data_IF_344060603997
#
_entry.id   IF_344060603997
#
_cell.length_a   1.000
_cell.length_b   1.000
_cell.length_c   1.000
_cell.angle_alpha   90.00
_cell.angle_beta   90.00
_cell.angle_gamma   90.00
#
_symmetry.space_group_name_H-M   'P 1'
#
loop_
_entity.id
_entity.type
_entity.pdbx_description
1 polymer ?
#
# COMPACT_ATOMS: atom_id res chain seq x y z
N UNK A 1 -47.81 50.50 0.06
CA UNK A 1 -47.33 49.35 0.79
C UNK A 1 -46.28 48.06 -0.44
N UNK A 2 -44.87 48.47 -0.49
CA UNK A 2 -45.06 47.57 -1.64
C UNK A 2 -43.58 46.61 -1.11
N UNK A 3 -43.84 45.12 -0.55
CA UNK A 3 -42.69 44.69 -0.54
C UNK A 3 -41.85 44.03 -1.44
N UNK A 4 -40.64 44.52 -1.12
CA UNK A 4 -39.37 44.30 -2.30
C UNK A 4 -39.06 43.04 -1.52
N UNK A 5 -39.19 41.79 -2.46
CA UNK A 5 -38.50 40.25 -2.28
C UNK A 5 -37.05 40.12 -2.72
N UNK A 6 -36.46 40.41 -1.62
CA UNK A 6 -34.81 40.16 -2.25
C UNK A 6 -34.69 38.78 -2.33
N UNK A 7 -34.62 38.51 -3.33
CA UNK A 7 -34.30 37.44 -3.97
C UNK A 7 -32.51 36.97 -3.71
N UNK A 8 -31.89 36.29 -2.45
CA UNK A 8 -30.82 35.92 -2.44
C UNK A 8 -30.47 35.12 -3.61
N UNK A 9 -29.74 35.86 -4.54
CA UNK A 9 -29.03 35.33 -5.31
C UNK A 9 -28.28 34.32 -5.27
N UNK A 10 -28.33 33.24 -5.12
CA UNK A 10 -26.79 31.91 -4.60
C UNK A 10 -26.10 32.38 -5.60
N UNK A 11 -24.88 32.51 -5.03
CA UNK A 11 -23.48 33.18 -6.06
C UNK A 11 -23.49 31.68 -6.73
N UNK A 12 -23.57 31.67 -8.71
CA UNK A 12 -23.25 30.86 -9.72
C UNK A 12 -21.94 30.72 -9.09
N UNK A 13 -21.87 29.07 -8.84
CA UNK A 13 -20.69 29.03 -8.19
C UNK A 13 -19.88 28.52 -10.12
N UNK A 14 -19.09 29.11 -9.99
CA UNK A 14 -18.13 29.70 -11.16
C UNK A 14 -17.43 28.05 -11.43
N UNK A 15 -18.05 27.41 -12.45
CA UNK A 15 -17.99 26.18 -12.78
C UNK A 15 -16.14 25.78 -13.48
N UNK A 16 -15.65 27.03 -13.20
CA UNK A 16 -14.36 26.20 -13.38
C UNK A 16 -13.23 26.63 -12.10
N UNK A 17 -13.78 26.76 -11.24
CA UNK A 17 -13.36 26.95 -9.97
C UNK A 17 -12.73 25.83 -9.09
N UNK A 18 -12.49 25.23 -9.11
CA UNK A 18 -11.59 23.91 -8.77
C UNK A 18 -11.57 24.37 -6.64
N UNK A 19 -12.41 23.55 -6.27
CA UNK A 19 -12.91 23.35 -4.65
C UNK A 19 -11.93 23.15 -3.79
N UNK A 20 -11.59 23.57 -2.62
CA UNK A 20 -10.51 23.09 -1.96
C UNK A 20 -9.71 21.27 -1.99
N UNK A 21 -10.79 20.52 -1.52
CA UNK A 21 -10.49 19.06 -2.08
C UNK A 21 -9.64 18.59 -2.86
N UNK A 22 -10.19 19.13 -4.03
CA UNK A 22 -10.16 19.17 -5.62
C UNK A 22 -8.49 19.60 -5.50
N UNK A 23 -8.16 20.87 -5.13
CA UNK A 23 -6.85 21.26 -4.85
C UNK A 23 -5.71 20.53 -4.57
N UNK A 24 -6.09 19.88 -3.35
CA UNK A 24 -5.44 18.91 -2.07
C UNK A 24 -5.14 17.68 -2.61
N UNK A 25 -6.02 17.34 -2.98
CA UNK A 25 -5.81 15.61 -3.66
C UNK A 25 -5.12 15.75 -5.30
N UNK A 26 -4.82 17.01 -5.53
CA UNK A 26 -4.13 16.99 -6.79
C UNK A 26 -2.46 17.42 -6.59
N UNK A 27 -2.48 18.12 -5.30
CA UNK A 27 -1.66 18.24 -4.92
C UNK A 27 -0.56 17.28 -4.66
N UNK A 28 -1.45 16.17 -3.87
CA UNK A 28 -0.99 14.81 -3.00
C UNK A 28 -0.79 14.06 -4.19
N UNK A 29 -1.65 14.11 -5.22
CA UNK A 29 -1.19 13.18 -6.34
C UNK A 29 0.00 13.81 -7.46
N UNK A 30 0.25 14.74 -6.86
CA UNK A 30 1.69 15.27 -8.02
C UNK A 30 2.74 15.12 -7.23
N UNK A 31 2.83 14.88 -5.63
CA UNK A 31 3.94 15.14 -4.68
C UNK A 31 4.13 13.60 -4.36
N UNK A 32 3.15 12.99 -4.01
CA UNK A 32 3.84 11.67 -4.17
C UNK A 32 4.38 10.79 -4.45
N UNK A 33 4.37 10.61 -5.44
CA UNK A 33 5.35 9.68 -6.54
C UNK A 33 6.59 10.48 -6.65
N UNK A 34 7.26 11.52 -6.97
CA UNK A 34 8.67 12.02 -6.50
C UNK A 34 8.91 12.03 -5.11
N UNK A 35 8.15 12.14 -4.02
CA UNK A 35 8.60 11.97 -3.09
C UNK A 35 9.01 10.83 -2.57
N UNK A 36 8.20 9.92 -3.24
CA UNK A 36 8.44 8.24 -2.84
C UNK A 36 10.02 7.76 -3.41
N UNK A 37 10.34 8.46 -4.22
CA UNK A 37 11.41 8.35 -4.94
C UNK A 37 12.76 8.81 -3.58
N UNK A 38 12.69 9.74 -3.42
CA UNK A 38 13.79 10.95 -2.82
C UNK A 38 13.67 10.59 -1.33
N UNK A 39 12.70 10.54 -0.91
CA UNK A 39 12.03 10.53 1.03
C UNK A 39 10.88 9.51 1.14
N UNK A 40 10.87 8.47 0.63
CA UNK A 40 9.88 7.65 0.78
C UNK A 40 8.74 7.57 2.49
N UNK A 41 9.84 7.63 3.37
CA UNK A 41 8.93 7.75 4.71
C UNK A 41 8.45 9.58 4.86
N UNK A 42 8.38 9.96 4.04
CA UNK A 42 7.24 11.29 3.90
C UNK A 42 6.20 11.24 3.35
N UNK A 43 5.94 9.86 2.69
CA UNK A 43 4.55 10.16 2.43
C UNK A 43 4.08 9.64 3.69
N UNK A 44 3.65 8.84 4.68
CA UNK A 44 2.99 9.39 6.22
C UNK A 44 2.44 11.16 6.35
N UNK A 45 3.78 11.56 6.72
CA UNK A 45 3.26 12.96 6.88
C UNK A 45 2.67 13.93 5.74
N UNK A 46 2.84 13.46 4.09
CA UNK A 46 2.46 14.17 3.48
C UNK A 46 0.59 13.87 3.95
N UNK A 47 0.25 12.27 3.86
CA UNK A 47 -1.26 11.92 4.04
C UNK A 47 -1.78 12.70 5.91
N UNK A 48 -1.21 12.66 6.40
CA UNK A 48 -1.22 13.77 7.82
C UNK A 48 -1.72 15.19 7.22
N UNK A 49 -0.84 15.76 6.29
CA UNK A 49 -1.14 17.22 6.07
C UNK A 49 -2.13 16.87 5.07
N UNK A 50 -2.74 16.14 4.36
CA UNK A 50 -3.92 16.34 3.22
C UNK A 50 -4.92 16.02 4.31
N UNK A 51 -5.18 14.86 5.46
CA UNK A 51 -5.97 15.38 6.12
C UNK A 51 -6.59 16.45 6.92
N UNK A 52 -5.72 17.02 7.71
CA UNK A 52 -4.92 18.20 8.00
C UNK A 52 -5.74 19.37 7.70
N UNK A 53 -5.22 19.48 6.15
CA UNK A 53 -5.97 20.49 5.16
C UNK A 53 -7.18 20.07 4.75
N UNK A 54 -7.81 19.14 4.77
CA UNK A 54 -9.47 18.80 4.36
C UNK A 54 -9.81 19.17 5.48
N UNK A 55 -9.61 19.07 6.96
CA UNK A 55 -10.83 19.01 7.79
C UNK A 55 -10.86 20.36 8.19
N UNK A 56 -9.51 21.22 7.89
CA UNK A 56 -9.59 22.72 7.82
C UNK A 56 -10.48 23.63 7.04
N UNK A 57 -10.33 23.23 5.55
CA UNK A 57 -10.72 23.82 4.65
C UNK A 57 -12.15 23.35 4.03
N UNK A 58 -12.57 21.99 4.32
CA UNK A 58 -13.77 21.78 4.00
C UNK A 58 -14.60 20.70 4.78
N UNK A 59 -14.79 20.85 6.20
CA UNK A 59 -15.20 19.67 7.09
C UNK A 59 -16.60 19.54 6.72
N UNK A 60 -17.44 19.96 6.37
CA UNK A 60 -18.62 20.08 6.02
C UNK A 60 -19.05 19.27 4.75
N UNK A 61 -17.78 19.07 3.83
CA UNK A 61 -18.15 18.33 2.34
C UNK A 61 -18.11 16.84 2.72
N UNK A 62 -17.54 16.44 4.09
CA UNK A 62 -16.75 14.96 4.37
C UNK A 62 -17.94 14.37 4.96
N UNK A 63 -18.73 14.28 5.49
CA UNK A 63 -20.26 14.22 6.54
C UNK A 63 -20.70 13.07 5.25
N UNK A 64 -21.37 13.52 4.09
CA UNK A 64 -22.20 12.53 3.49
C UNK A 64 -21.67 11.69 2.74
N UNK A 65 -20.72 12.11 2.35
CA UNK A 65 -19.55 11.47 1.57
C UNK A 65 -19.07 9.94 2.53
N UNK A 66 -18.69 10.37 4.08
CA UNK A 66 -18.16 9.39 5.03
C UNK A 66 -19.10 8.63 5.27
N UNK A 67 -20.32 8.98 5.26
CA UNK A 67 -21.41 7.30 5.24
C UNK A 67 -21.23 6.19 4.60
N UNK A 68 -21.10 6.16 3.63
CA UNK A 68 -20.70 4.97 3.10
C UNK A 68 -19.34 3.75 3.34
N UNK A 69 -18.94 4.39 4.76
CA UNK A 69 -17.29 4.51 4.34
C UNK A 69 -17.15 3.84 5.99
N UNK A 70 -18.49 3.76 6.74
CA UNK A 70 -18.59 3.65 8.46
C UNK A 70 -18.37 2.15 8.38
N UNK A 71 -18.75 1.27 7.76
CA UNK A 71 -18.59 -0.21 7.86
C UNK A 71 -16.48 -0.39 8.22
N UNK A 72 -16.26 0.14 7.15
CA UNK A 72 -14.43 -0.02 7.00
C UNK A 72 -13.94 0.81 8.18
N UNK A 73 -14.34 1.64 8.81
CA UNK A 73 -13.87 3.14 9.26
C UNK A 73 -14.44 1.80 10.69
N UNK A 74 -15.21 1.22 11.59
CA UNK A 74 -15.76 0.37 12.26
C UNK A 74 -14.98 -0.86 12.26
N UNK A 75 -14.50 -1.17 11.12
CA UNK A 75 -13.29 -2.68 11.03
C UNK A 75 -12.39 -2.05 11.29
N UNK A 76 -11.62 -0.84 11.12
CA UNK A 76 -10.33 -0.07 10.69
C UNK A 76 -10.00 0.29 12.98
N UNK A 77 -11.56 0.69 13.16
CA UNK A 77 -11.32 1.17 14.66
C UNK A 77 -10.91 -0.44 15.35
N UNK A 78 -11.80 -1.44 15.00
CA UNK A 78 -11.61 -2.84 15.53
C UNK A 78 -10.14 -3.31 15.72
N UNK A 79 -9.82 -3.40 14.60
CA UNK A 79 -8.35 -3.91 14.29
C UNK A 79 -7.47 -2.79 14.96
N UNK A 80 -7.77 -1.34 15.19
CA UNK A 80 -6.84 -0.52 15.85
C UNK A 80 -6.61 -0.89 17.67
N UNK A 81 -7.97 -0.88 18.37
CA UNK A 81 -8.54 -1.41 18.97
C UNK A 81 -8.09 -2.55 19.92
N UNK A 82 -8.06 -3.87 18.86
CA UNK A 82 -7.43 -4.89 19.51
C UNK A 82 -5.35 -4.72 19.15
N UNK A 83 -5.30 -4.44 18.84
CA UNK A 83 -3.98 -3.69 18.49
C UNK A 83 -2.81 -2.89 19.45
N UNK A 84 -3.77 -2.18 20.14
CA UNK A 84 -3.89 -1.38 21.49
C UNK A 84 -3.36 -2.20 22.62
N UNK A 85 -4.71 -3.13 22.58
CA UNK A 85 -5.19 -3.55 23.89
C UNK A 85 -4.10 -4.44 23.91
N UNK A 86 -3.62 -5.24 22.49
CA UNK A 86 -2.25 -6.25 22.22
C UNK A 86 -1.22 -5.66 23.33
N UNK A 87 -1.10 -4.47 23.78
CA UNK A 87 0.36 -3.80 24.90
C UNK A 87 0.05 -4.54 26.03
N UNK A 88 -0.47 -5.08 26.31
CA UNK A 88 -1.15 -5.45 27.62
C UNK A 88 -0.36 -6.93 27.85
N UNK A 89 -0.29 -7.53 26.37
CA UNK A 89 0.47 -9.20 26.55
C UNK A 89 1.52 -8.65 25.85
N UNK A 90 1.88 -7.59 24.89
CA UNK A 90 3.25 -7.90 23.93
C UNK A 90 4.41 -8.12 24.99
N UNK A 91 5.54 -8.31 24.33
CA UNK A 91 6.85 -7.98 24.54
C UNK A 91 7.63 -6.61 24.85
N UNK A 92 6.79 -5.97 23.97
CA UNK A 92 7.23 -4.41 23.83
C UNK A 92 5.89 -3.38 24.06
N UNK A 93 5.04 -3.48 25.26
CA UNK A 93 4.30 -2.52 25.41
C UNK A 93 3.95 -1.37 25.10
N UNK A 94 5.06 -0.85 25.05
CA UNK A 94 5.11 1.18 24.85
C UNK A 94 5.38 1.14 23.49
N UNK A 95 6.05 0.73 22.67
CA UNK A 95 5.74 0.17 21.44
C UNK A 95 4.85 -0.10 20.48
N UNK A 96 4.10 -1.40 21.40
CA UNK A 96 3.04 -1.75 20.38
C UNK A 96 1.56 -0.53 20.59
N UNK A 97 1.54 -0.33 21.78
CA UNK A 97 1.07 0.78 22.39
C UNK A 97 0.72 1.98 21.23
N UNK A 98 2.15 2.61 20.78
CA UNK A 98 2.41 4.27 20.02
C UNK A 98 1.95 3.16 18.25
N UNK A 99 2.60 2.14 18.14
CA UNK A 99 2.26 1.77 17.08
C UNK A 99 0.37 1.57 16.68
N UNK A 100 0.11 0.95 17.42
CA UNK A 100 -1.87 1.13 17.57
C UNK A 100 -1.97 2.40 17.26
N UNK A 101 -1.58 3.54 17.79
CA UNK A 101 -2.06 4.76 17.88
C UNK A 101 -2.09 5.35 16.84
N UNK A 102 -0.68 5.08 15.92
CA UNK A 102 -0.43 5.32 14.67
C UNK A 102 -1.37 4.89 13.54
N UNK A 103 -1.46 3.67 13.46
CA UNK A 103 -2.03 2.39 12.69
C UNK A 103 -3.69 2.97 12.86
N UNK A 104 -4.21 3.33 13.94
CA UNK A 104 -5.57 4.33 13.96
C UNK A 104 -5.71 5.82 13.26
N UNK A 105 -4.65 6.38 13.62
CA UNK A 105 -4.26 8.05 13.20
C UNK A 105 -4.14 8.00 11.83
N UNK A 106 -3.57 6.87 11.07
CA UNK A 106 -3.46 6.88 9.51
C UNK A 106 -4.76 6.22 8.99
N UNK A 107 -5.40 5.25 9.86
CA UNK A 107 -6.45 5.03 9.14
C UNK A 107 -7.76 6.22 9.22
N UNK A 108 -7.99 7.30 9.66
CA UNK A 108 -8.42 8.44 10.22
C UNK A 108 -8.22 9.21 9.19
N UNK A 109 -7.28 9.18 8.57
CA UNK A 109 -6.27 10.41 7.58
C UNK A 109 -6.76 9.98 6.52
N UNK A 110 -6.62 8.38 6.46
CA UNK A 110 -7.22 7.67 5.15
C UNK A 110 -8.36 8.01 4.87
N UNK A 111 -9.07 7.67 5.46
CA UNK A 111 -11.11 7.88 5.62
C UNK A 111 -11.28 9.57 5.27
N UNK A 112 -10.63 10.12 5.77
CA UNK A 112 -10.91 11.54 5.23
C UNK A 112 -10.66 11.79 4.00
N UNK A 113 -9.62 11.06 3.92
CA UNK A 113 -8.98 11.39 2.13
C UNK A 113 -9.85 10.81 1.14
N UNK A 114 -10.32 9.93 1.34
CA UNK A 114 -11.14 8.79 0.81
C UNK A 114 -12.94 9.21 0.57
N UNK A 115 -13.10 10.04 2.18
CA UNK A 115 -14.49 10.76 2.08
C UNK A 115 -14.27 12.17 0.94
N UNK A 116 -13.33 12.84 0.80
CA UNK A 116 -13.08 14.20 0.12
C UNK A 116 -12.93 13.12 -1.22
N UNK A 117 -11.86 12.57 -1.93
CA UNK A 117 -12.35 12.25 -3.19
C UNK A 117 -13.76 11.95 -3.40
N UNK A 118 -14.64 11.27 -2.88
CA UNK A 118 -16.03 11.11 -3.09
C UNK A 118 -17.05 12.12 -3.80
N UNK A 119 -16.68 13.33 -2.89
CA UNK A 119 -17.26 14.28 -2.83
C UNK A 119 -17.17 15.61 -4.10
N UNK A 120 -16.18 14.92 -4.89
CA UNK A 120 -15.63 15.41 -6.06
C UNK A 120 -16.77 15.88 -6.97
N UNK A 121 -16.23 16.84 -8.24
CA UNK A 121 -17.20 16.66 -9.16
C UNK A 121 -16.39 16.20 -10.40
N UNK A 122 -17.06 15.78 -11.51
CA UNK A 122 -15.42 14.86 -12.34
C UNK A 122 -14.52 16.12 -13.57
N UNK A 123 -15.52 17.55 -13.48
CA UNK A 123 -14.53 18.09 -14.02
C UNK A 123 -12.79 18.53 -12.84
N UNK A 124 -13.18 18.34 -11.53
CA UNK A 124 -12.53 18.43 -10.37
C UNK A 124 -11.11 17.16 -10.17
N UNK A 125 -12.28 15.94 -10.52
CA UNK A 125 -11.53 14.70 -10.52
C UNK A 125 -10.02 14.71 -11.70
N UNK A 126 -11.23 14.98 -12.51
CA UNK A 126 -9.98 14.98 -13.71
C UNK A 126 -8.77 15.74 -13.83
N UNK A 127 -9.08 16.68 -12.91
CA UNK A 127 -7.38 17.64 -13.00
C UNK A 127 -6.80 17.17 -11.75
N UNK A 128 -7.61 16.51 -10.71
CA UNK A 128 -6.12 15.57 -9.84
C UNK A 128 -5.81 14.75 -10.58
N UNK A 129 -6.53 13.81 -11.34
CA UNK A 129 -6.03 13.11 -11.68
C UNK A 129 -4.90 13.19 -13.05
N UNK A 130 -4.96 14.44 -13.78
CA UNK A 130 -3.89 14.91 -14.61
C UNK A 130 -2.52 15.17 -13.81
N UNK A 131 -2.84 15.84 -12.76
CA UNK A 131 -1.83 16.15 -11.49
C UNK A 131 -0.77 14.73 -11.36
N UNK A 132 -1.82 13.74 -10.62
CA UNK A 132 -1.45 12.44 -10.42
C UNK A 132 0.24 11.96 -11.44
N UNK A 133 -1.33 12.33 -13.12
CA UNK A 133 0.24 11.48 -14.03
C UNK A 133 1.51 12.22 -14.54
N UNK A 134 1.15 13.90 -14.06
CA UNK A 134 2.62 14.35 -14.00
C UNK A 134 3.22 14.26 -12.72
N UNK A 135 2.91 14.19 -11.88
CA UNK A 135 3.46 13.45 -10.67
C UNK A 135 4.34 12.05 -11.26
N UNK A 136 3.70 11.08 -11.31
CA UNK A 136 4.05 9.79 -11.99
C UNK A 136 5.53 10.34 -13.04
N UNK A 137 5.17 10.63 -14.11
CA UNK A 137 5.97 11.43 -15.18
C UNK A 137 7.40 11.63 -14.67
N UNK A 138 7.46 12.44 -13.77
CA UNK A 138 8.50 13.34 -12.73
C UNK A 138 8.93 12.17 -11.72
N UNK A 139 8.71 11.25 -11.14
CA UNK A 139 9.45 10.40 -10.43
C UNK A 139 9.86 9.04 -11.47
N UNK A 140 9.51 8.55 -12.54
CA UNK A 140 10.04 7.88 -13.65
C UNK A 140 10.93 8.50 -13.89
N UNK A 141 11.04 9.82 -14.77
CA UNK A 141 12.10 10.70 -14.79
C UNK A 141 13.95 10.52 -13.60
N UNK A 142 12.53 10.93 -12.36
CA UNK A 142 13.72 11.00 -11.22
C UNK A 142 14.83 9.52 -11.27
N UNK A 143 13.97 8.88 -10.78
CA UNK A 143 14.10 7.07 -10.98
C UNK A 143 15.35 6.80 -11.80
N UNK A 144 15.04 7.12 -13.03
CA UNK A 144 15.94 6.55 -14.41
C UNK A 144 16.98 7.55 -13.92
N UNK A 145 16.72 8.66 -13.61
CA UNK A 145 18.52 9.76 -13.12
C UNK A 145 19.52 9.09 -12.46
N UNK A 146 18.87 8.57 -11.28
CA UNK A 146 19.39 8.63 -10.27
C UNK A 146 20.03 7.26 -10.67
N UNK A 147 19.13 5.81 -11.27
CA UNK A 147 19.55 4.68 -11.86
C UNK A 147 21.13 4.95 -13.05
N UNK A 148 20.94 5.96 -13.53
CA UNK A 148 21.60 6.49 -14.65
C UNK A 148 23.16 7.06 -14.38
N UNK A 149 22.93 7.59 -12.77
CA UNK A 149 24.09 8.46 -12.42
C UNK A 149 24.72 8.09 -11.11
N UNK A 150 24.27 6.92 -10.94
CA UNK A 150 24.19 6.11 -9.71
C UNK A 150 24.54 6.90 -8.46
N UNK A 151 22.83 7.31 -8.43
CA UNK A 151 21.86 7.73 -6.98
C UNK A 151 22.77 9.27 -7.11
N UNK A 152 23.16 10.07 -7.96
CA UNK A 152 23.48 11.70 -7.92
C UNK A 152 22.42 12.21 -6.51
N UNK A 153 21.53 12.47 -7.12
CA UNK A 153 20.37 13.51 -6.41
C UNK A 153 20.51 13.37 -4.89
N UNK A 154 19.69 11.91 -4.57
CA UNK A 154 20.09 10.94 -3.49
C UNK A 154 21.28 11.43 -2.53
N UNK A 155 22.37 11.31 -3.26
CA UNK A 155 24.15 11.43 -2.68
C UNK A 155 23.55 12.76 -1.69
N UNK A 156 23.38 13.79 -3.48
CA UNK A 156 23.62 15.51 -2.84
C UNK A 156 22.73 15.72 -1.56
N UNK A 157 21.06 15.30 -1.48
CA UNK A 157 20.24 15.57 -0.31
C UNK A 157 20.63 14.78 0.55
N UNK A 158 21.92 14.30 1.11
CA UNK A 158 22.42 13.22 1.88
C UNK A 158 23.32 13.32 2.52
N UNK A 159 23.98 14.44 1.62
CA UNK A 159 25.85 14.46 1.97
C UNK A 159 26.32 13.47 2.04
N UNK A 160 25.87 12.31 0.83
CA UNK A 160 26.80 11.04 0.86
C UNK A 160 28.05 11.17 0.21
N UNK A 161 29.31 10.85 0.75
CA UNK A 161 30.20 11.11 -0.51
C UNK A 161 30.52 9.82 -1.60
N UNK A 162 30.87 9.85 -2.78
CA UNK A 162 30.83 8.97 -3.98
C UNK A 162 30.99 7.57 -3.69
N UNK A 163 32.27 7.20 -2.61
CA UNK A 163 32.89 6.39 -1.99
C UNK A 163 31.87 5.25 -1.17
N UNK A 164 30.78 6.08 -0.84
CA UNK A 164 29.50 5.32 -0.54
C UNK A 164 28.28 4.56 -0.98
N UNK A 165 28.69 3.28 -0.79
CA UNK A 165 27.66 2.48 -1.93
C UNK A 165 26.56 2.69 -1.47
N UNK A 166 25.67 2.92 -2.37
CA UNK A 166 23.96 3.44 -2.52
C UNK A 166 23.26 1.74 -3.05
N UNK A 167 22.63 1.50 -2.30
CA UNK A 167 22.37 0.09 -2.43
C UNK A 167 20.68 0.78 -3.35
N UNK A 168 20.53 -0.22 -4.32
CA UNK A 168 19.48 -0.10 -5.18
C UNK A 168 18.12 -0.30 -4.98
N UNK A 169 18.19 -1.31 -3.22
CA UNK A 169 17.20 -1.79 -2.90
C UNK A 169 16.44 -0.10 -1.94
N UNK A 170 17.11 1.12 -1.87
CA UNK A 170 16.65 2.10 -1.79
C UNK A 170 15.52 2.93 -2.72
N UNK A 171 15.45 2.36 -3.40
CA UNK A 171 14.81 3.10 -4.67
C UNK A 171 13.18 2.00 -4.47
N UNK A 172 13.31 0.64 -3.94
CA UNK A 172 11.94 -0.12 -4.45
C UNK A 172 10.78 -0.05 -3.50
N UNK A 173 10.82 1.19 -2.70
CA UNK A 173 10.02 1.89 -2.08
C UNK A 173 9.40 2.95 -3.10
N UNK A 174 9.89 3.41 -3.91
CA UNK A 174 9.68 4.01 -5.37
C UNK A 174 8.92 3.60 -6.13
N UNK A 175 9.76 2.82 -6.33
CA UNK A 175 9.46 1.26 -7.91
C UNK A 175 7.65 1.55 -6.89
N UNK A 176 7.40 0.81 -5.99
CA UNK A 176 6.50 0.05 -5.66
C UNK A 176 5.10 1.33 -5.67
N UNK A 177 5.20 2.45 -5.11
CA UNK A 177 4.86 3.67 -5.04
C UNK A 177 4.19 3.79 -6.63
N UNK A 178 5.57 3.82 -7.79
CA UNK A 178 5.10 3.93 -8.93
C UNK A 178 4.01 2.66 -9.90
N UNK A 179 3.78 1.41 -9.19
CA UNK A 179 3.30 0.30 -9.64
C UNK A 179 1.74 0.38 -9.04
N UNK A 180 1.67 1.74 -7.74
CA UNK A 180 0.29 1.77 -7.27
C UNK A 180 -0.50 2.58 -7.91
N UNK A 181 0.45 4.02 -8.10
CA UNK A 181 -0.27 4.90 -8.43
C UNK A 181 -0.58 5.11 -10.06
N UNK A 182 -0.20 4.02 -10.78
CA UNK A 182 0.04 4.10 -12.05
C UNK A 182 -1.73 3.31 -12.24
N UNK A 183 -2.38 3.13 -11.24
CA UNK A 183 -4.07 2.50 -11.31
C UNK A 183 -4.61 3.84 -11.87
N UNK A 184 -4.32 4.94 -10.74
CA UNK A 184 -5.32 6.14 -11.41
C UNK A 184 -4.92 7.10 -11.87
N UNK A 185 -3.59 7.12 -12.21
CA UNK A 185 -2.91 7.50 -13.55
C UNK A 185 -3.78 7.02 -14.59
N UNK A 186 -3.71 6.04 -14.73
CA UNK A 186 -3.55 5.22 -15.87
C UNK A 186 -5.43 5.84 -16.43
N UNK A 187 -6.26 5.36 -15.44
CA UNK A 187 -7.50 5.77 -15.19
C UNK A 187 -7.81 7.26 -15.35
N UNK A 188 -7.04 8.11 -15.47
CA UNK A 188 -7.28 9.50 -16.03
C UNK A 188 -6.90 9.91 -17.17
N UNK A 189 -6.27 8.67 -17.57
CA UNK A 189 -5.23 8.96 -19.27
C UNK A 189 -6.71 7.55 -20.31
N UNK A 190 -7.47 7.11 -19.67
CA UNK A 190 -8.71 6.54 -20.59
C UNK A 190 -8.55 6.96 -21.88
N UNK A 191 -8.74 8.05 -21.95
CA UNK A 191 -9.15 8.90 -23.42
C UNK A 191 -7.88 9.25 -24.31
N UNK A 192 -6.69 9.14 -23.97
CA UNK A 192 -5.44 9.23 -24.55
C UNK A 192 -4.93 7.52 -24.37
N UNK A 193 -5.17 6.68 -24.70
CA UNK A 193 -4.28 5.71 -24.63
C UNK A 193 -3.40 5.38 -25.29
N UNK A 194 -2.71 5.94 -26.30
CA UNK A 194 -1.25 6.48 -26.24
C UNK A 194 -0.24 6.82 -25.12
N UNK A 195 -0.59 7.64 -24.25
CA UNK A 195 -0.27 8.19 -23.41
C UNK A 195 -0.17 7.64 -22.39
N UNK A 196 -1.43 6.72 -22.24
CA UNK A 196 -1.90 5.78 -21.20
C UNK A 196 -0.81 4.47 -21.27
N UNK A 197 -0.38 4.19 -22.31
CA UNK A 197 0.52 2.83 -22.34
C UNK A 197 2.01 3.33 -22.56
N UNK A 198 2.16 4.20 -22.72
CA UNK A 198 3.99 5.11 -22.85
C UNK A 198 3.85 4.84 -21.06
N UNK A 199 2.95 5.76 -20.09
CA UNK A 199 2.93 6.00 -18.54
C UNK A 199 3.50 4.22 -18.32
N UNK A 200 2.31 3.41 -18.96
CA UNK A 200 2.46 1.96 -18.51
C UNK A 200 3.75 1.02 -18.42
N UNK A 201 4.42 1.11 -20.09
CA UNK A 201 5.75 1.18 -20.51
C UNK A 201 6.76 1.71 -19.23
N UNK A 202 7.13 3.22 -19.29
CA UNK A 202 7.64 3.64 -18.39
C UNK A 202 7.89 3.66 -17.44
N UNK A 203 6.82 3.06 -16.62
CA UNK A 203 6.75 2.41 -15.00
C UNK A 203 7.21 1.17 -15.17
N UNK A 204 6.54 0.41 -16.13
CA UNK A 204 6.89 -1.23 -16.48
C UNK A 204 8.70 -0.97 -16.36
N UNK A 205 9.70 -0.34 -17.15
CA UNK A 205 10.95 -0.06 -17.41
C UNK A 205 11.33 0.23 -16.08
N UNK A 206 10.56 0.97 -15.35
CA UNK A 206 11.66 1.14 -14.07
C UNK A 206 11.52 0.07 -13.28
N UNK A 207 10.56 -0.69 -12.96
CA UNK A 207 10.45 -1.62 -12.15
C UNK A 207 11.38 -3.41 -12.58
N UNK A 208 11.50 -3.25 -13.89
CA UNK A 208 12.22 -3.91 -14.47
C UNK A 208 13.67 -3.87 -14.19
N UNK A 209 14.62 -2.19 -14.16
CA UNK A 209 15.43 -1.87 -14.52
C UNK A 209 15.90 -2.33 -12.85
N UNK A 210 15.07 -1.88 -12.01
CA UNK A 210 15.28 -1.57 -10.32
C UNK A 210 14.98 -2.92 -10.03
N UNK A 211 16.37 -4.05 -9.05
CA UNK A 211 16.08 -4.83 -8.20
C UNK A 211 14.79 -5.04 -7.44
N UNK A 212 13.82 -4.52 -7.78
CA UNK A 212 12.60 -5.07 -7.15
C UNK A 212 11.16 -6.41 -7.62
N UNK A 213 11.81 -7.20 -7.26
CA UNK A 213 11.57 -8.34 -8.46
C UNK A 213 9.79 -8.33 -7.34
N UNK A 214 9.49 -8.17 -6.54
CA UNK A 214 8.17 -7.76 -5.72
C UNK A 214 7.14 -7.03 -6.98
N UNK A 215 7.80 -5.99 -7.04
CA UNK A 215 6.76 -4.64 -7.71
C UNK A 215 6.59 -5.13 -9.10
N UNK A 216 7.80 -5.65 -9.77
CA UNK A 216 7.69 -6.23 -10.88
C UNK A 216 7.02 -7.70 -11.34
N UNK A 217 6.72 -8.35 -9.75
CA UNK A 217 5.53 -9.38 -10.22
C UNK A 217 3.90 -8.85 -9.57
N UNK A 218 4.05 -7.18 -8.88
CA UNK A 218 2.98 -7.00 -8.38
C UNK A 218 2.42 -6.51 -9.55
N UNK A 219 2.88 -5.78 -10.31
CA UNK A 219 2.68 -4.40 -11.84
C UNK A 219 2.23 -6.03 -12.63
N UNK A 220 2.88 -7.14 -12.67
CA UNK A 220 2.23 -8.27 -14.13
C UNK A 220 0.75 -8.45 -13.35
N UNK A 221 1.08 -8.94 -11.80
CA UNK A 221 -0.37 -9.33 -11.12
C UNK A 221 -1.30 -8.31 -11.38
N UNK A 222 -1.18 -7.27 -11.17
CA UNK A 222 -2.00 -5.88 -11.01
C UNK A 222 -2.79 -5.94 -12.84
N UNK A 223 -2.06 -6.23 -13.90
CA UNK A 223 -2.50 -6.70 -15.44
C UNK A 223 -3.03 -7.40 -15.37
N UNK A 224 -2.84 -8.66 -14.99
CA UNK A 224 -3.63 -9.66 -14.87
C UNK A 224 -5.22 -9.67 -14.48
N UNK A 225 -4.64 -8.86 -13.37
CA UNK A 225 -6.13 -8.66 -12.63
C UNK A 225 -7.04 -8.03 -13.24
N UNK A 226 -6.91 -6.91 -13.74
CA UNK A 226 -7.03 -5.92 -14.53
C UNK A 226 -8.21 -6.50 -15.66
N UNK A 227 -7.05 -7.46 -16.38
CA UNK A 227 -7.99 -7.82 -17.75
C UNK A 227 -8.92 -8.81 -17.43
N UNK A 228 -8.51 -9.45 -16.41
CA UNK A 228 -9.64 -10.30 -16.23
C UNK A 228 -10.80 -10.01 -15.54
N UNK A 229 -10.38 -8.88 -14.90
CA UNK A 229 -11.70 -8.06 -14.11
C UNK A 229 -12.28 -6.80 -15.23
N UNK A 230 -12.00 -6.76 -16.09
CA UNK A 230 -12.68 -6.05 -17.50
C UNK A 230 -13.63 -6.52 -17.88
N UNK A 231 -13.84 -8.17 -17.50
CA UNK A 231 -14.53 -9.32 -17.75
C UNK A 231 -15.50 -9.84 -16.68
N UNK A 232 -14.96 -9.87 -16.06
CA UNK A 232 -15.22 -11.08 -14.58
C UNK A 232 -15.22 -10.15 -12.96
N UNK A 233 -15.20 -8.90 -12.98
CA UNK A 233 -14.76 -8.30 -11.48
C UNK A 233 -15.02 -9.01 -10.12
N UNK A 234 -16.27 -9.81 -10.26
CA UNK A 234 -16.68 -10.65 -8.71
C UNK A 234 -15.33 -11.63 -9.06
N UNK A 235 -15.02 -12.25 -9.46
CA UNK A 235 -14.28 -13.80 -10.16
C UNK A 235 -13.11 -13.07 -9.49
N UNK A 236 -12.46 -11.54 -9.77
CA UNK A 236 -11.34 -11.06 -9.38
C UNK A 236 -11.07 -11.22 -7.92
N UNK A 237 -12.22 -10.35 -7.74
CA UNK A 237 -12.14 -10.02 -6.29
C UNK A 237 -12.55 -11.11 -5.15
N UNK A 238 -13.30 -12.48 -5.85
CA UNK A 238 -13.79 -13.37 -5.01
C UNK A 238 -12.29 -14.49 -5.16
N UNK A 239 -11.43 -14.49 -6.22
CA UNK A 239 -10.17 -14.93 -6.36
C UNK A 239 -9.25 -14.71 -5.17
N UNK A 240 -9.01 -13.05 -5.39
CA UNK A 240 -7.94 -12.71 -4.36
C UNK A 240 -8.24 -12.59 -3.02
N UNK A 241 -10.25 -12.81 -2.45
CA UNK A 241 -10.73 -12.93 -0.76
C UNK A 241 -10.09 -14.53 -0.51
N UNK A 242 -10.16 -15.20 -1.32
CA UNK A 242 -10.13 -16.36 -1.09
C UNK A 242 -8.70 -16.98 -1.04
N UNK A 243 -7.70 -16.08 -1.85
CA UNK A 243 -6.32 -16.54 -1.54
C UNK A 243 -5.87 -15.56 -0.47
N UNK A 244 -6.05 -14.93 0.33
CA UNK A 244 -5.75 -14.29 1.26
C UNK A 244 -6.25 -14.85 2.66
N UNK A 245 -7.75 -15.49 2.63
CA UNK A 245 -8.39 -16.22 3.44
C UNK A 245 -7.27 -17.50 3.45
N UNK A 246 -6.98 -18.21 2.33
CA UNK A 246 -6.90 -19.66 2.38
C UNK A 246 -5.29 -19.52 3.19
N UNK A 247 -4.40 -18.26 2.50
CA UNK A 247 -3.24 -18.29 2.57
C UNK A 247 -3.22 -18.18 4.67
N UNK A 248 -3.69 -16.92 4.97
CA UNK A 248 -3.30 -16.94 6.14
C UNK A 248 -4.04 -18.26 7.62
N UNK A 249 -4.68 -19.06 6.58
CA UNK A 249 -4.79 -20.51 7.02
C UNK A 249 -3.84 -21.75 7.17
N UNK A 250 -3.21 -21.75 5.83
CA UNK A 250 -2.39 -22.90 5.56
C UNK A 250 -1.01 -22.07 5.18
N UNK A 251 -0.62 -21.18 5.17
CA UNK A 251 0.95 -20.47 5.36
C UNK A 251 1.62 -20.74 6.02
N UNK A 252 0.99 -20.86 7.79
CA UNK A 252 1.67 -21.69 9.28
C UNK A 252 2.11 -22.91 8.75
N UNK A 253 1.55 -23.24 8.02
CA UNK A 253 1.24 -24.85 7.84
C UNK A 253 2.23 -25.65 7.17
N UNK A 254 2.21 -25.12 5.69
CA UNK A 254 2.77 -25.55 4.60
C UNK A 254 4.03 -24.88 4.24
N UNK A 255 4.60 -24.01 4.70
CA UNK A 255 6.02 -23.36 4.80
C UNK A 255 7.09 -24.71 4.85
N UNK A 256 7.69 -24.79 3.85
CA UNK A 256 9.09 -25.77 4.03
C UNK A 256 9.66 -25.87 5.48
N UNK A 257 9.97 -26.77 5.73
CA UNK A 257 11.26 -27.03 6.90
C UNK A 257 12.40 -26.48 6.46
N UNK A 258 13.49 -25.86 7.44
CA UNK A 258 14.99 -25.43 6.99
C UNK A 258 15.40 -26.54 6.12
N UNK A 259 15.60 -27.74 6.46
CA UNK A 259 16.17 -28.97 5.69
C UNK A 259 15.64 -28.97 4.11
N UNK A 260 14.62 -28.76 4.24
CA UNK A 260 13.84 -28.79 2.71
C UNK A 260 13.97 -27.16 2.31
N UNK A 261 14.28 -26.30 2.37
CA UNK A 261 14.29 -24.62 2.20
C UNK A 261 16.01 -25.00 1.43
N UNK A 262 17.09 -25.55 2.41
CA UNK A 262 18.75 -25.55 2.40
C UNK A 262 18.58 -26.68 1.00
N UNK A 263 17.43 -28.09 0.57
CA UNK A 263 17.28 -28.79 -0.50
C UNK A 263 17.39 -27.90 -1.29
N UNK A 264 16.33 -26.73 -1.72
CA UNK A 264 15.78 -26.19 -2.27
C UNK A 264 16.57 -25.22 -3.21
N UNK A 265 17.08 -24.78 -2.22
CA UNK A 265 18.68 -23.87 -2.75
C UNK A 265 19.45 -24.77 -3.68
N UNK A 266 19.99 -25.70 -3.34
CA UNK A 266 21.06 -26.33 -4.48
C UNK A 266 20.10 -27.25 -5.58
N UNK A 267 18.87 -27.30 -5.37
CA UNK A 267 17.74 -28.08 -6.45
C UNK A 267 17.15 -26.65 -7.43
N UNK A 268 17.25 -25.47 -7.04
CA UNK A 268 16.39 -24.24 -8.35
C UNK A 268 17.43 -23.18 -7.60
N UNK A 269 18.61 -23.44 -8.35
CA UNK A 269 19.38 -22.39 -8.06
C UNK A 269 18.87 -20.82 -8.58
N UNK A 270 17.90 -20.95 -9.77
CA UNK A 270 17.06 -19.68 -10.14
C UNK A 270 16.50 -18.85 -9.14
N UNK A 271 16.06 -19.46 -7.75
CA UNK A 271 15.27 -18.60 -6.84
C UNK A 271 16.91 -17.96 -6.09
N UNK A 272 16.52 -16.27 -6.07
CA UNK A 272 17.34 -15.15 -6.00
C UNK A 272 17.68 -15.68 -3.79
N UNK A 273 18.67 -15.39 -3.17
CA UNK A 273 19.24 -15.23 -2.09
C UNK A 273 18.24 -14.88 -1.41
N UNK A 274 17.06 -13.48 -1.25
CA UNK A 274 16.33 -13.12 -0.66
C UNK A 274 15.18 -13.87 -1.04
N UNK A 275 14.65 -14.52 -1.67
CA UNK A 275 13.43 -15.55 -1.75
C UNK A 275 14.17 -16.63 -1.24
N UNK A 276 15.09 -17.16 -0.64
CA UNK A 276 15.44 -18.16 -0.04
C UNK A 276 15.47 -18.14 1.78
N UNK A 277 15.97 -16.85 2.00
CA UNK A 277 15.82 -15.68 3.26
C UNK A 277 14.59 -15.80 3.63
N UNK A 278 13.62 -15.30 3.08
CA UNK A 278 12.17 -14.98 2.86
C UNK A 278 11.03 -16.58 3.71
N UNK A 279 11.41 -18.32 2.53
CA UNK A 279 11.48 -18.36 3.14
C UNK A 279 11.51 -19.32 4.54
N UNK A 280 13.08 -19.11 5.33
CA UNK A 280 13.38 -19.49 6.20
C UNK A 280 12.80 -18.54 7.09
N UNK A 281 12.56 -16.99 6.89
CA UNK A 281 12.03 -16.27 7.99
C UNK A 281 10.67 -17.06 8.21
N UNK A 282 9.90 -17.09 6.75
CA UNK A 282 8.42 -18.33 7.16
C UNK A 282 8.60 -18.93 8.05
N UNK A 283 9.52 -19.84 7.63
CA UNK A 283 9.57 -20.95 8.68
C UNK A 283 9.54 -20.72 10.24
N UNK A 284 10.50 -19.74 10.47
CA UNK A 284 10.34 -19.21 11.68
C UNK A 284 9.55 -18.37 12.34
N UNK A 285 8.34 -17.66 11.68
CA UNK A 285 7.02 -17.09 11.72
C UNK A 285 6.31 -18.32 11.83
N UNK A 286 6.48 -19.51 11.55
CA UNK A 286 5.09 -20.57 11.43
C UNK A 286 5.59 -21.54 13.06
N UNK A 287 6.91 -21.23 13.79
CA UNK A 287 7.13 -21.44 15.14
C UNK A 287 6.76 -20.51 15.78
N UNK A 288 7.00 -19.57 15.73
CA UNK A 288 6.19 -18.21 16.67
C UNK A 288 5.08 -18.12 16.91
N UNK A 289 4.05 -18.55 15.26
CA UNK A 289 2.80 -18.66 15.91
C UNK A 289 2.57 -20.60 16.60
N UNK A 290 3.01 -20.83 16.27
CA UNK A 290 2.68 -22.71 17.03
C UNK A 290 2.83 -22.06 18.64
N UNK A 291 3.62 -21.23 19.23
CA UNK A 291 4.27 -20.84 20.42
C UNK A 291 3.07 -19.92 21.38
N UNK A 292 2.50 -19.34 20.16
CA UNK A 292 0.96 -18.44 20.36
C UNK A 292 0.17 -17.97 19.81
N UNK A 293 -0.54 -19.27 19.42
CA UNK A 293 -1.54 -19.34 18.09
C UNK A 293 -2.76 -18.08 18.16
N UNK A 294 -3.20 -17.69 19.57
CA UNK A 294 -4.77 -17.05 19.45
C UNK A 294 -4.23 -16.07 20.11
N UNK A 295 -3.35 -15.41 20.74
CA UNK A 295 -2.98 -13.71 20.89
C UNK A 295 -2.16 -12.82 19.98
N UNK A 296 -0.78 -13.54 19.53
CA UNK A 296 0.28 -13.25 18.81
C UNK A 296 1.06 -13.09 20.15
N UNK A 297 2.26 -12.33 19.94
CA UNK A 297 3.21 -11.54 20.39
C UNK A 297 3.02 -10.08 20.85
N UNK A 298 2.06 -9.94 20.61
CA UNK A 298 1.68 -7.77 20.54
C UNK A 298 2.11 -7.27 18.83
N UNK A 299 0.97 -6.17 19.00
CA UNK A 299 1.61 -5.28 17.60
C UNK A 299 3.10 -5.08 17.59
N UNK A 300 3.73 -5.37 16.26
CA UNK A 300 4.76 -4.93 16.10
C UNK A 300 6.16 -5.68 16.89
N UNK A 301 5.51 -6.23 17.26
CA UNK A 301 6.50 -7.45 18.22
C UNK A 301 7.58 -7.70 17.59
N UNK A 302 7.43 -8.68 16.51
CA UNK A 302 8.87 -9.10 15.32
C UNK A 302 10.13 -8.39 15.29
N UNK A 303 9.77 -7.63 15.38
CA UNK A 303 11.34 -6.19 15.49
C UNK A 303 12.42 -6.63 16.66
N UNK A 304 11.86 -7.37 17.69
CA UNK A 304 12.65 -7.92 18.63
C UNK A 304 12.11 -9.21 19.11
N UNK A 305 11.67 -9.87 18.84
CA UNK A 305 10.99 -11.46 18.82
C UNK A 305 12.13 -12.13 19.08
N UNK A 306 11.77 -12.98 20.42
CA UNK A 306 13.06 -14.25 20.50
C UNK A 306 13.96 -14.86 19.76
N UNK A 307 14.81 -15.34 19.58
CA UNK A 307 15.65 -15.72 18.49
C UNK A 307 15.72 -15.33 16.92
N UNK A 308 14.75 -13.95 17.20
CA UNK A 308 15.03 -13.48 15.68
C UNK A 308 16.39 -12.62 15.23
N UNK A 309 17.43 -12.11 15.98
CA UNK A 309 18.48 -11.58 15.84
C UNK A 309 19.27 -13.18 15.12
N UNK A 310 19.28 -14.24 15.26
CA UNK A 310 20.20 -15.44 15.22
C UNK A 310 19.79 -15.53 13.55
N UNK A 311 21.54 -15.08 12.74
CA UNK A 311 21.74 -14.85 11.79
C UNK A 311 21.66 -16.44 10.91
N UNK A 312 20.86 -16.65 9.91
CA UNK A 312 20.81 -18.30 9.16
C UNK A 312 21.66 -18.19 8.47
N UNK A 313 22.42 -17.52 7.99
CA UNK A 313 23.64 -17.46 7.24
C UNK A 313 25.20 -17.93 7.82
N UNK A 314 25.03 -17.70 8.72
CA UNK A 314 26.21 -18.35 9.52
C UNK A 314 25.98 -19.53 10.70
N UNK A 315 24.68 -19.34 11.10
CA UNK A 315 24.18 -20.68 11.85
C UNK A 315 23.33 -21.66 11.39
N UNK A 316 22.89 -21.27 10.38
CA UNK A 316 21.91 -22.59 9.59
C UNK A 316 22.95 -23.81 8.53
N UNK A 317 23.06 -24.66 9.13
CA UNK A 317 24.26 -25.96 8.43
C UNK A 317 23.85 -25.90 6.48
N UNK A 318 24.61 -25.92 5.74
CA UNK A 318 24.14 -26.16 4.52
C UNK A 318 23.66 -25.48 3.68
N UNK A 319 23.39 -24.26 4.27
CA UNK A 319 22.56 -22.85 3.57
C UNK A 319 23.97 -22.01 3.01
N UNK A 320 23.54 -21.35 2.25
CA UNK A 320 24.22 -20.72 1.19
C UNK A 320 24.41 -19.32 1.04
N UNK A 321 23.74 -18.60 2.29
CA UNK A 321 23.58 -16.71 1.91
C UNK A 321 24.77 -16.05 2.79
N UNK A 322 25.93 -16.30 3.18
CA UNK A 322 26.58 -15.72 4.10
C UNK A 322 25.70 -14.98 5.15
N UNK A 323 26.44 -14.01 5.90
CA UNK A 323 26.10 -12.94 7.19
C UNK A 323 24.83 -12.36 6.83
N UNK A 324 24.52 -11.63 8.12
CA UNK A 324 23.42 -10.57 8.08
C UNK A 324 21.83 -11.05 7.37
N UNK A 325 21.72 -12.41 7.67
CA UNK A 325 20.12 -13.09 7.47
C UNK A 325 19.47 -13.47 8.57
N UNK A 326 18.98 -12.38 9.62
CA UNK A 326 18.49 -12.31 10.86
C UNK A 326 17.00 -13.39 10.42
N UNK A 327 17.25 -14.21 11.62
CA UNK A 327 15.60 -15.24 11.55
C UNK A 327 14.30 -14.30 11.31
N UNK A 328 14.63 -13.20 12.32
CA UNK A 328 13.10 -12.16 11.84
C UNK A 328 14.10 -10.76 11.99
N UNK A 329 14.05 -10.01 10.56
CA UNK A 329 14.86 -8.60 10.79
C UNK A 329 13.99 -7.88 11.55
N UNK A 330 12.69 -7.44 10.73
CA UNK A 330 11.76 -6.40 11.36
C UNK A 330 10.60 -7.11 11.84
N UNK A 331 10.63 -7.73 10.28
CA UNK A 331 8.74 -8.27 9.86
C UNK A 331 9.08 -9.48 9.05
N UNK A 332 8.27 -10.60 8.58
CA UNK A 332 8.17 -11.88 8.30
C UNK A 332 8.28 -11.27 6.75
N UNK A 333 7.95 -9.97 5.78
CA UNK A 333 7.84 -9.89 4.51
C UNK A 333 6.66 -10.73 4.02
N UNK A 334 5.47 -10.51 4.67
CA UNK A 334 4.02 -11.05 4.48
C UNK A 334 3.05 -11.01 5.45
N UNK A 335 2.03 -10.20 5.34
CA UNK A 335 1.42 -9.65 6.06
C UNK A 335 0.18 -10.66 6.53
N UNK A 336 -0.14 -11.52 6.00
CA UNK A 336 -1.02 -12.84 6.61
C UNK A 336 0.37 -13.56 8.17
N UNK A 337 0.95 -14.09 7.75
CA UNK A 337 2.51 -14.31 8.99
C UNK A 337 2.36 -12.99 9.74
N UNK A 338 2.41 -12.14 9.55
CA UNK A 338 3.17 -10.79 10.76
C UNK A 338 1.30 -10.63 11.29
N UNK A 339 0.22 -10.25 10.96
CA UNK A 339 -0.99 -10.26 11.30
C UNK A 339 -1.15 -11.67 12.64
N UNK A 340 -0.72 -13.03 11.76
CA UNK A 340 -0.75 -14.26 12.71
C UNK A 340 0.66 -14.42 13.95
N UNK A 341 1.67 -14.00 14.25
CA UNK A 341 2.66 -14.06 14.96
C UNK A 341 2.19 -12.85 15.47
N UNK A 342 1.79 -11.55 15.27
CA UNK A 342 2.01 -10.55 16.24
C UNK A 342 0.47 -10.30 17.20
N UNK A 343 -0.76 -10.57 16.34
CA UNK A 343 -2.39 -10.41 16.58
C UNK A 343 -2.96 -11.62 17.07
N UNK A 344 -2.53 -12.62 16.03
CA UNK A 344 -2.90 -14.23 16.59
C UNK A 344 -3.81 -14.34 15.64
N UNK A 345 -4.91 -15.19 15.93
CA UNK A 345 -6.39 -15.49 14.86
C UNK A 345 -7.26 -14.32 15.11
N UNK A 346 -7.62 -13.67 16.14
CA UNK A 346 -8.28 -12.37 16.15
C UNK A 346 -7.63 -11.26 15.08
N UNK A 347 -6.70 -10.81 15.05
CA UNK A 347 -6.10 -10.04 14.27
C UNK A 347 -6.01 -10.02 13.45
N UNK A 348 -5.70 -11.17 12.69
CA UNK A 348 -5.97 -11.86 11.38
C UNK A 348 -7.79 -11.75 10.57
N UNK A 349 -8.19 -12.47 11.86
CA UNK A 349 -9.20 -12.45 11.19
C UNK A 349 -9.99 -10.75 10.82
N UNK A 350 -9.37 -9.47 11.61
CA UNK A 350 -9.75 -8.37 11.71
C UNK A 350 -9.47 -7.75 10.43
N UNK A 351 -8.24 -7.73 10.24
CA UNK A 351 -7.48 -7.69 9.28
C UNK A 351 -8.21 -7.79 7.68
N UNK A 352 -8.42 -9.24 7.94
CA UNK A 352 -8.59 -10.16 6.46
C UNK A 352 -10.01 -9.28 6.15
N UNK A 353 -10.93 -8.70 7.31
CA UNK A 353 -12.27 -8.54 7.67
C UNK A 353 -12.38 -7.31 6.70
N UNK A 354 -11.48 -6.16 6.86
CA UNK A 354 -10.90 -4.80 5.87
C UNK A 354 -10.89 -5.24 4.72
N UNK A 355 -9.92 -5.80 4.46
CA UNK A 355 -9.17 -6.48 3.08
C UNK A 355 -10.93 -6.86 2.19
N UNK A 356 -11.23 -7.92 2.70
CA UNK A 356 -12.73 -8.62 2.03
C UNK A 356 -13.40 -8.07 2.17
N UNK A 357 -14.20 -7.15 2.76
CA UNK A 357 -15.03 -6.19 2.88
C UNK A 357 -14.69 -5.14 1.39
N UNK A 358 -13.58 -4.74 1.49
CA UNK A 358 -12.72 -3.62 0.47
C UNK A 358 -13.18 -4.38 -0.95
N UNK A 359 -12.94 -5.48 -1.29
CA UNK A 359 -12.95 -6.28 -2.06
C UNK A 359 -14.14 -6.70 -2.58
N UNK A 360 -15.10 -6.76 -1.78
CA UNK A 360 -16.42 -6.96 -2.05
C UNK A 360 -17.15 -5.89 -2.37
N UNK A 361 -16.88 -4.64 -1.92
CA UNK A 361 -17.42 -3.31 -2.27
C UNK A 361 -16.76 -2.70 -3.52
N UNK A 362 -15.94 -3.21 -4.16
CA UNK A 362 -14.99 -3.53 -5.40
C UNK A 362 -15.92 -4.16 -6.33
N UNK A 363 -15.91 -5.51 -6.10
CA UNK A 363 -16.65 -6.62 -6.73
C UNK A 363 -18.46 -6.74 -7.22
N UNK A 364 -19.06 -6.25 -5.99
CA UNK A 364 -20.22 -6.31 -6.26
C UNK A 364 -20.80 -4.54 -5.90
N UNK A 365 -20.62 -3.66 -5.26
CA UNK A 365 -21.18 -2.30 -4.97
C UNK A 365 -20.80 -1.57 -5.68
N UNK A 366 -19.63 -1.33 -6.85
CA UNK A 366 -18.88 -0.33 -6.97
C UNK A 366 -20.07 0.21 -8.01
N UNK A 367 -20.22 1.50 -8.05
CA UNK A 367 -20.90 3.10 -8.35
C UNK A 367 -20.11 3.36 -9.73
N UNK A 368 -18.78 3.09 -9.87
CA UNK A 368 -18.41 3.72 -11.07
C UNK A 368 -18.41 2.81 -12.69
N UNK A 369 -18.02 3.51 -13.79
CA UNK A 369 -18.11 2.34 -15.01
C UNK A 369 -17.34 1.06 -14.21
N UNK A 370 -16.97 0.36 -15.67
CA UNK A 370 -16.29 -1.27 -15.54
C UNK A 370 -14.68 -0.61 -15.62
N UNK A 371 -14.46 -0.12 -16.50
CA UNK A 371 -12.88 -0.27 -16.66
C UNK A 371 -12.14 0.83 -15.05
N UNK A 372 -13.28 1.40 -14.78
CA UNK A 372 -12.37 1.88 -13.16
C UNK A 372 -12.70 0.61 -12.04
N UNK A 373 -13.68 -0.17 -12.46
CA UNK A 373 -13.84 -1.10 -11.20
C UNK A 373 -12.81 -1.93 -11.62
N UNK A 374 -12.34 -2.38 -12.67
CA UNK A 374 -10.92 -3.21 -13.47
C UNK A 374 -10.09 -3.04 -12.71
N UNK A 375 -9.61 -1.44 -13.17
CA UNK A 375 -8.41 -0.76 -12.55
C UNK A 375 -7.95 -0.87 -10.81
N UNK A 376 -9.72 -0.28 -10.29
CA UNK A 376 -9.39 -1.20 -8.67
C UNK A 376 -9.24 -2.20 -8.42
N UNK A 377 -9.76 -3.54 -9.23
CA UNK A 377 -9.24 -4.64 -8.99
C UNK A 377 -7.99 -5.06 -9.26
N UNK A 378 -7.58 -4.68 -10.09
CA UNK A 378 -5.87 -4.42 -11.16
C UNK A 378 -5.11 -4.28 -9.98
N UNK A 379 -5.24 -3.08 -9.23
CA UNK A 379 -4.75 -2.19 -7.91
C UNK A 379 -4.71 -3.18 -7.03
N UNK A 380 -6.06 -3.72 -6.44
CA UNK A 380 -6.17 -4.41 -5.26
C UNK A 380 -4.92 -5.85 -5.49
N UNK A 381 -4.94 -6.30 -6.57
CA UNK A 381 -4.06 -7.35 -6.81
C UNK A 381 -2.63 -6.92 -6.67
N UNK A 382 -2.09 -5.76 -7.12
CA UNK A 382 -0.79 -5.07 -7.24
C UNK A 382 -1.13 -4.93 -5.72
N UNK A 383 -1.41 -4.79 -5.10
CA UNK A 383 -1.40 -4.60 -3.67
C UNK A 383 -1.20 -6.22 -2.61
N UNK A 384 -1.69 -6.85 -2.65
CA UNK A 384 -1.58 -8.38 -2.67
C UNK A 384 -0.39 -8.74 -2.51
N UNK A 385 0.03 -8.56 -3.92
CA UNK A 385 1.49 -8.97 -4.06
C UNK A 385 2.53 -8.66 -3.24
N UNK A 386 2.52 -7.23 -2.88
CA UNK A 386 3.25 -6.56 -2.36
C UNK A 386 3.16 -6.75 -0.79
N UNK A 387 2.02 -6.88 -0.26
CA UNK A 387 1.69 -7.16 1.23
C UNK A 387 2.18 -8.66 1.51
N UNK A 388 2.23 -9.52 0.23
CA UNK A 388 2.76 -10.87 1.17
C UNK A 388 3.88 -11.42 0.05
N UNK A 389 4.75 -10.06 -0.51
CA UNK A 389 5.99 -10.35 -0.54
C UNK A 389 7.21 -9.61 -0.13
N UNK A 390 6.89 -8.20 0.46
CA UNK A 390 7.74 -7.20 0.50
C UNK A 390 7.94 -6.57 2.02
N UNK A 391 6.41 -5.53 2.16
CA UNK A 391 7.05 -4.53 3.12
C UNK A 391 5.78 -5.28 4.13
N UNK A 392 6.47 -4.59 5.82
CA UNK A 392 5.50 -4.90 7.18
C UNK A 392 4.13 -4.58 6.68
N UNK A 393 3.17 -4.92 7.39
CA UNK A 393 2.09 -4.40 7.16
C UNK A 393 2.05 -2.96 8.22
N UNK A 394 2.50 -3.04 9.03
CA UNK A 394 2.25 -2.24 9.77
C UNK A 394 3.42 -0.60 9.36
N UNK A 395 4.17 -0.67 8.29
CA UNK A 395 4.90 0.35 7.99
C UNK A 395 3.92 1.60 7.83
N UNK A 396 4.05 2.59 8.20
CA UNK A 396 3.40 4.04 8.03
C UNK A 396 3.24 4.28 6.95
N UNK A 397 4.64 4.73 6.24
CA UNK A 397 4.71 5.07 4.45
C UNK A 397 3.28 4.08 3.45
N UNK A 398 3.67 2.77 3.45
CA UNK A 398 2.85 1.52 3.14
C UNK A 398 1.80 1.97 2.87
N UNK A 399 1.20 1.75 4.73
CA UNK A 399 -0.47 2.36 4.71
C UNK A 399 -1.16 3.47 4.12
N UNK A 400 0.01 4.57 4.58
CA UNK A 400 -0.37 5.82 3.91
C UNK A 400 -0.51 5.81 2.48
N UNK A 401 0.20 5.09 1.84
CA UNK A 401 0.60 5.08 0.20
C UNK A 401 -0.58 4.31 -0.60
N UNK A 402 -1.21 3.16 0.31
CA UNK A 402 -2.49 2.69 -0.08
C UNK A 402 -3.59 3.50 0.14
N UNK A 403 -3.34 3.99 1.29
CA UNK A 403 -4.97 5.29 1.05
C UNK A 403 -4.89 5.74 0.78
N UNK A 404 -4.27 6.68 -0.05
CA UNK A 404 -3.91 7.77 -0.65
C UNK A 404 -4.38 7.26 -2.44
N UNK A 405 -3.16 6.26 -3.02
CA UNK A 405 -3.78 5.85 -3.81
C UNK A 405 -5.20 4.99 -4.19
N UNK A 406 -5.73 4.77 -3.57
CA UNK A 406 -7.26 4.00 -3.01
C UNK A 406 -7.62 5.51 -2.79
N UNK A 407 -7.49 6.71 -2.43
CA UNK A 407 -8.81 7.89 -2.59
C UNK A 407 -8.10 8.76 -4.01
N UNK A 408 -7.13 8.39 -4.60
CA UNK A 408 -6.59 8.78 -6.10
C UNK A 408 -7.60 7.64 -7.05
N UNK A 409 -7.70 6.90 -6.99
CA UNK A 409 -8.62 6.04 -7.54
C UNK A 409 -9.83 6.66 -7.74
N UNK A 410 -10.29 6.52 -6.15
CA UNK A 410 -11.54 6.89 -6.03
C UNK A 410 -12.43 8.48 -7.29
N UNK A 411 -11.20 9.25 -7.05
CA UNK A 411 -11.37 10.48 -7.78
C UNK A 411 -11.17 9.94 -9.02
N UNK A 412 -10.49 9.44 -9.77
CA UNK A 412 -10.47 8.77 -11.13
C UNK A 412 -11.76 8.57 -11.43
N UNK A 413 -12.42 7.04 -11.03
CA UNK A 413 -13.70 6.87 -10.64
C UNK A 413 -14.60 7.74 -11.36
N UNK A 414 -15.07 9.08 -10.38
CA UNK A 414 -15.95 9.77 -10.25
C UNK A 414 -16.09 10.39 -11.52
N UNK A 415 -14.77 10.08 -12.53
CA UNK A 415 -14.83 10.91 -14.00
C UNK A 415 -15.19 9.98 -14.79
N UNK A 416 -15.29 8.74 -14.44
CA UNK A 416 -16.42 7.88 -15.37
C UNK A 416 -17.71 7.59 -15.20
N UNK A 417 -18.44 7.93 -13.92
CA UNK A 417 -19.52 8.23 -14.25
C UNK A 417 -20.26 9.21 -14.01
#
# INVERSE_FOLDING_TARGET
MVLAYKTRMTPVSDPERLRAPAIILALAGFIAPPLAVLAPLGIAPLLTVVAVALLVTAPHRLLAPARPLLPLAALWAALAAFALLSATWSILPRHSLAEGGRFLAIGVEGLIALAAARSMAAHEARRAGIAAVVGVALAVGLLLSEWATDAALTRWIHGLSSSIFVNDSRFDRGVTTLVLILWPAALALRRWRVLQNVIAAAVALAAFIMPSAASLLAFVAGLVGFAVASRAPRLVASALAVTLVVGATLLPVVVPTYQSTVQLQHTAPWIKSSGIHRLLIWRFAAELIADRPLLGWGMDASREIPGGKRDFGTTLPGIELGPGHDAMPLHPHDALLQWRVELGVPGTILGLAIVVWALYRVGWRFGGGREAQAASLGWAATVTVIALLSFGIWQEWWLSIILLTASLLAVSAADVA
#
